data_IF_069112167372
#
_entry.id   IF_069112167372
#
_cell.length_a   1.000
_cell.length_b   1.000
_cell.length_c   1.000
_cell.angle_alpha   90.00
_cell.angle_beta   90.00
_cell.angle_gamma   90.00
#
_symmetry.space_group_name_H-M   'P 1'
#
loop_
_entity.id
_entity.type
_entity.pdbx_description
1 polymer ?
#
# COMPACT_ATOMS: atom_id res chain seq x y z
N UNK A 1 -0.11 15.06 19.00
CA UNK A 1 -1.02 15.22 18.78
C UNK A 1 -1.90 14.50 17.61
N UNK A 2 -0.63 14.78 16.41
CA UNK A 2 -1.57 14.19 15.31
C UNK A 2 -0.82 12.85 14.37
N UNK A 3 0.36 12.36 15.14
CA UNK A 3 0.52 10.79 14.82
C UNK A 3 0.55 9.73 15.41
N UNK A 4 -0.15 9.71 16.32
CA UNK A 4 -0.70 8.03 17.45
C UNK A 4 -1.75 7.82 16.55
N UNK A 5 -2.85 8.87 16.38
CA UNK A 5 -4.51 8.15 15.88
C UNK A 5 -3.89 7.77 14.16
N UNK A 6 -2.77 7.87 13.36
CA UNK A 6 -2.60 7.00 11.91
C UNK A 6 -2.20 6.04 12.68
N UNK A 7 -1.25 5.47 13.38
CA UNK A 7 -0.66 4.13 13.04
C UNK A 7 -0.98 3.03 14.06
N UNK A 8 -2.05 3.75 15.29
CA UNK A 8 -3.38 3.11 15.62
C UNK A 8 -4.54 2.82 14.83
N UNK A 9 -4.42 1.60 14.02
CA UNK A 9 -5.50 0.89 13.21
C UNK A 9 -6.73 1.34 13.91
N UNK A 10 -7.67 2.76 14.43
CA UNK A 10 -9.12 2.27 14.59
C UNK A 10 -9.89 1.37 13.80
N UNK A 11 -9.99 0.37 14.28
CA UNK A 11 -11.04 -0.99 13.63
C UNK A 11 -12.32 -0.21 12.89
N UNK A 12 -12.08 -0.40 11.30
CA UNK A 12 -12.46 0.67 10.74
C UNK A 12 -14.03 -0.52 10.96
N UNK A 13 -15.15 0.77 11.05
CA UNK A 13 -16.62 -0.42 10.81
C UNK A 13 -17.17 -0.39 10.05
N UNK A 14 -17.70 -1.68 9.95
CA UNK A 14 -18.30 -2.18 8.53
C UNK A 14 -19.23 -1.13 7.64
N UNK A 15 -19.39 0.25 8.45
CA UNK A 15 -20.44 1.15 7.64
C UNK A 15 -19.34 1.82 7.01
N UNK A 16 -18.20 2.45 7.38
CA UNK A 16 -17.24 2.77 7.20
C UNK A 16 -16.45 2.39 6.23
N UNK A 17 -16.22 1.18 6.14
CA UNK A 17 -15.83 0.56 4.96
C UNK A 17 -16.85 0.62 3.67
N UNK A 18 -18.59 0.06 4.17
CA UNK A 18 -19.17 0.49 2.74
C UNK A 18 -19.20 1.66 2.22
N UNK A 19 -19.35 2.65 2.76
CA UNK A 19 -18.86 3.81 2.24
C UNK A 19 -17.34 3.75 1.70
N UNK A 20 -16.51 3.56 2.00
CA UNK A 20 -15.26 3.69 1.21
C UNK A 20 -15.36 2.88 0.12
N UNK A 21 -16.36 1.47 0.12
CA UNK A 21 -15.75 0.69 -1.32
C UNK A 21 -16.54 1.34 -2.26
N UNK A 22 -17.73 2.48 -1.82
CA UNK A 22 -18.41 3.46 -2.80
C UNK A 22 -17.88 4.58 -3.31
N UNK A 23 -16.45 4.95 -2.66
CA UNK A 23 -15.97 6.22 -3.94
C UNK A 23 -15.26 5.81 -4.76
N UNK A 24 -15.15 6.91 -5.40
CA UNK A 24 -14.65 6.96 -7.17
C UNK A 24 -13.46 6.31 -6.80
N UNK A 25 -12.46 6.55 -8.09
CA UNK A 25 -11.31 5.77 -8.32
C UNK A 25 -10.12 6.82 -7.54
N UNK A 26 -9.64 8.21 -8.39
CA UNK A 26 -9.07 9.17 -7.52
C UNK A 26 -9.73 9.34 -5.87
N UNK A 27 -10.67 9.41 -5.60
CA UNK A 27 -10.90 9.68 -4.23
C UNK A 27 -9.25 8.35 -3.24
N UNK A 28 -10.19 7.29 -4.08
CA UNK A 28 -9.80 5.64 -3.40
C UNK A 28 -7.89 6.11 -3.40
N UNK A 29 -7.73 6.49 -5.01
CA UNK A 29 -6.12 6.84 -5.03
C UNK A 29 -5.42 7.36 -4.12
N UNK A 30 -6.11 8.70 -3.36
CA UNK A 30 -5.58 9.54 -2.94
C UNK A 30 -5.45 9.43 -1.53
N UNK A 31 -6.58 8.33 -1.13
CA UNK A 31 -6.66 7.62 0.23
C UNK A 31 -5.36 6.73 0.38
N UNK A 32 -5.00 5.86 -0.59
CA UNK A 32 -3.60 5.17 -0.44
C UNK A 32 -2.53 5.77 -0.88
N UNK A 33 -2.82 6.81 -1.51
CA UNK A 33 -1.29 8.11 -1.45
C UNK A 33 -0.96 8.20 0.00
N UNK A 34 -1.97 9.25 0.80
CA UNK A 34 -1.76 9.30 1.93
C UNK A 34 -1.13 8.27 2.83
N UNK A 35 -2.12 6.88 3.12
CA UNK A 35 -1.29 6.04 3.94
C UNK A 35 0.38 5.44 2.84
N UNK A 36 0.69 5.50 2.32
CA UNK A 36 1.87 5.28 1.40
C UNK A 36 2.72 6.58 2.34
N UNK A 37 2.23 7.91 2.15
CA UNK A 37 3.08 8.86 2.89
C UNK A 37 3.29 8.79 4.39
N UNK A 38 2.04 8.91 4.60
CA UNK A 38 2.31 8.48 6.28
C UNK A 38 3.22 6.99 6.84
N UNK A 39 2.90 6.00 6.13
CA UNK A 39 4.07 5.00 6.14
C UNK A 39 5.89 5.29 5.76
N UNK A 40 5.74 6.15 5.12
CA UNK A 40 6.99 6.11 4.48
C UNK A 40 7.64 7.49 5.52
N UNK A 41 7.08 8.32 5.86
CA UNK A 41 7.75 9.34 6.73
C UNK A 41 8.18 8.87 8.12
N UNK A 42 6.94 7.95 8.82
CA UNK A 42 7.20 7.19 9.94
C UNK A 42 8.56 6.26 10.03
N UNK A 43 8.96 5.74 9.18
CA UNK A 43 9.91 4.51 8.99
C UNK A 43 11.44 5.47 8.04
N UNK A 44 11.16 7.10 8.13
CA UNK A 44 12.01 7.84 7.51
C UNK A 44 12.78 7.27 6.13
N UNK A 45 11.64 6.71 5.04
CA UNK A 45 12.23 6.38 3.67
C UNK A 45 12.68 4.86 3.72
N UNK A 46 13.25 4.31 5.29
CA UNK A 46 13.47 2.68 5.26
C UNK A 46 12.25 1.87 4.98
N UNK A 47 11.72 2.00 3.95
CA UNK A 47 10.74 0.69 3.43
C UNK A 47 11.23 -0.17 2.46
N UNK A 48 10.15 -1.24 2.04
CA UNK A 48 10.39 -1.67 1.09
C UNK A 48 8.91 -2.32 0.36
N UNK A 49 8.55 -2.37 -0.71
CA UNK A 49 7.37 -2.76 -0.88
C UNK A 49 7.34 -4.24 -0.99
N UNK A 50 6.54 -5.62 -0.19
CA UNK A 50 6.58 -6.84 -0.50
C UNK A 50 5.77 -6.81 -1.66
N UNK A 51 6.39 -7.54 -2.96
CA UNK A 51 6.09 -7.58 -4.25
C UNK A 51 5.33 -9.48 -4.63
N UNK A 52 4.36 -9.45 -4.97
CA UNK A 52 4.08 -11.18 -5.01
C UNK A 52 3.87 -11.40 -6.62
N UNK A 53 3.90 -10.22 -7.62
CA UNK A 53 3.86 -10.49 -8.63
C UNK A 53 1.75 -10.14 -9.13
N UNK A 54 1.16 -10.95 -7.93
CA UNK A 54 -0.08 -10.47 -8.23
C UNK A 54 -0.87 -9.02 -7.86
N UNK A 55 -1.85 -9.01 -8.42
CA UNK A 55 -2.53 -7.73 -8.79
C UNK A 55 -2.60 -6.51 -8.00
N UNK A 56 -2.59 -6.67 -6.32
CA UNK A 56 -3.19 -6.01 -5.60
C UNK A 56 -1.47 -5.69 -5.28
N UNK A 57 -0.64 -6.25 -4.88
CA UNK A 57 1.13 -6.24 -4.92
C UNK A 57 1.38 -5.08 -6.10
N UNK A 58 0.83 -5.44 -7.37
CA UNK A 58 1.26 -4.45 -8.96
C UNK A 58 0.73 -3.15 -8.98
N UNK A 59 -0.68 -2.96 -8.14
CA UNK A 59 -1.01 -2.18 -8.19
C UNK A 59 -0.44 -1.11 -6.84
N UNK A 60 -0.45 -1.89 -5.74
CA UNK A 60 0.81 -0.82 -4.60
C UNK A 60 2.01 -0.52 -4.75
N UNK A 61 2.64 -1.25 -5.86
CA UNK A 61 3.68 -0.97 -6.29
C UNK A 61 4.24 -0.22 -7.34
N UNK A 62 2.84 0.33 -8.03
CA UNK A 62 2.96 1.50 -9.36
C UNK A 62 2.72 2.34 -8.65
N UNK A 63 1.76 2.76 -7.35
CA UNK A 63 1.05 3.82 -6.62
C UNK A 63 2.55 4.40 -5.98
N UNK A 64 3.36 3.31 -5.16
CA UNK A 64 4.58 3.53 -4.80
C UNK A 64 5.94 4.32 -5.37
N UNK A 65 5.61 3.93 -6.63
CA UNK A 65 7.12 4.02 -7.51
C UNK A 65 6.35 5.16 -8.21
N UNK A 66 5.29 5.66 -8.47
CA UNK A 66 4.83 7.20 -8.42
C UNK A 66 5.35 8.11 -7.66
N UNK A 67 5.11 8.08 -6.63
CA UNK A 67 5.63 8.85 -5.41
C UNK A 67 7.63 8.62 -4.93
N UNK A 68 7.93 7.77 -5.10
CA UNK A 68 9.28 7.20 -4.32
C UNK A 68 9.55 6.40 -5.39
N UNK A 69 10.34 6.40 -6.06
CA UNK A 69 10.94 5.56 -7.28
C UNK A 69 12.25 4.83 -6.68
N UNK A 70 12.44 5.36 -5.87
CA UNK A 70 13.51 4.85 -5.19
C UNK A 70 13.60 3.71 -4.14
N UNK A 71 12.38 3.72 -3.95
CA UNK A 71 11.94 2.13 -2.94
C UNK A 71 11.71 0.81 -3.57
N UNK A 72 12.46 0.11 -2.79
CA UNK A 72 13.24 -1.14 -3.34
C UNK A 72 12.24 -2.02 -3.36
N UNK A 73 12.09 -3.18 -4.49
CA UNK A 73 10.34 -4.36 -4.35
C UNK A 73 11.31 -5.61 -3.79
N UNK A 74 10.86 -5.93 -2.94
CA UNK A 74 11.12 -7.56 -2.36
C UNK A 74 10.36 -8.70 -3.04
N UNK A 75 10.88 -9.85 -3.50
CA UNK A 75 9.68 -11.01 -3.95
C UNK A 75 10.42 -12.17 -3.83
N UNK A 76 9.48 -12.59 -3.30
CA UNK A 76 10.13 -13.88 -2.46
C UNK A 76 9.86 -15.04 -3.02
N UNK A 77 10.93 -15.78 -4.09
CA UNK A 77 10.63 -16.78 -4.77
C UNK A 77 10.59 -18.19 -3.87
N UNK A 78 9.41 -18.95 -3.76
CA UNK A 78 9.35 -20.09 -2.63
C UNK A 78 9.92 -21.03 -3.68
N UNK A 79 9.67 -21.05 -5.37
CA UNK A 79 10.07 -22.44 -6.13
C UNK A 79 8.80 -22.42 -6.23
N UNK A 80 7.45 -22.06 -5.91
CA UNK A 80 6.31 -22.89 -5.86
C UNK A 80 5.06 -21.62 -6.82
N UNK A 81 5.67 -21.00 -7.53
CA UNK A 81 5.32 -19.95 -8.06
C UNK A 81 4.69 -20.17 -9.17
N UNK A 82 3.70 -19.78 -9.63
CA UNK A 82 3.38 -20.08 -11.60
C UNK A 82 4.41 -19.53 -12.50
N UNK A 83 4.74 -20.29 -13.79
CA UNK A 83 5.88 -19.88 -14.42
C UNK A 83 5.69 -18.25 -14.79
N UNK A 84 4.89 -17.95 -14.96
CA UNK A 84 4.32 -16.91 -15.67
C UNK A 84 4.61 -15.76 -14.78
N UNK A 85 5.23 -15.67 -13.43
CA UNK A 85 5.90 -14.71 -12.33
C UNK A 85 7.40 -15.13 -12.37
N UNK A 86 7.90 -15.90 -12.88
CA UNK A 86 9.12 -16.02 -13.00
C UNK A 86 10.40 -15.05 -13.93
#
# INVERSE_FOLDING_TARGET
MWLEGVLMGNKIQPWQLKQRQGLDLATKEGLTANRIRAWYEHWNGEVYVSFSGGKDSTVLLHQVRRMYPRVKAVFVDTGLEYPSIR
#
